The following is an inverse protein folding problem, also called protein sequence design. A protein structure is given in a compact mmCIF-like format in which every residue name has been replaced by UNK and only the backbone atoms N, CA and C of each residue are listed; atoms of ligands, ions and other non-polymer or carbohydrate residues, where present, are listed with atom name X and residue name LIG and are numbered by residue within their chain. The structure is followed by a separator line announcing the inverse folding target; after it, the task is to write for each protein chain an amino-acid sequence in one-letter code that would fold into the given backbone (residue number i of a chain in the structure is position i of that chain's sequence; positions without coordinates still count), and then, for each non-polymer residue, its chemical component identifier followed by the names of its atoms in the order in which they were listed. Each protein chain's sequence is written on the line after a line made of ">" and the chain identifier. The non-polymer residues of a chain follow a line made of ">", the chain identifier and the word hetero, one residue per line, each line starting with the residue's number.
data_IF_597604812312
#
_entry.id   IF_597604812312
#
_cell.length_a   1.000
_cell.length_b   1.000
_cell.length_c   1.000
_cell.angle_alpha   90.00
_cell.angle_beta   90.00
_cell.angle_gamma   90.00
#
_symmetry.space_group_name_H-M   'P 1'
#
loop_
_entity.id
_entity.type
_entity.pdbx_description
1 polymer ?
#
# COMPACT_ATOMS: atom_id res chain seq x y z
N UNK A 1 1.88 26.24 1.47
CA UNK A 1 2.76 26.97 1.17
C UNK A 1 3.43 25.71 0.33
N UNK A 2 3.42 25.63 -1.30
CA UNK A 2 4.15 24.60 -1.89
C UNK A 2 5.28 24.30 -0.94
N UNK A 3 5.54 23.07 -0.45
CA UNK A 3 6.86 22.42 0.08
C UNK A 3 7.73 21.54 -1.03
N UNK A 4 7.28 21.83 -2.52
CA UNK A 4 8.04 21.09 -3.89
C UNK A 4 8.69 22.60 -4.71
N UNK A 5 9.37 23.29 -3.86
CA UNK A 5 10.62 24.20 -4.44
C UNK A 5 11.94 23.40 -3.83
N UNK A 6 12.75 23.33 -4.78
CA UNK A 6 14.25 23.31 -5.33
C UNK A 6 14.59 22.67 -3.78
N UNK A 7 13.87 22.36 -2.45
CA UNK A 7 15.23 21.69 -1.20
C UNK A 7 14.60 20.15 -1.06
N UNK A 8 13.74 19.29 -2.17
CA UNK A 8 13.41 18.08 -1.74
C UNK A 8 14.36 17.42 -1.95
N UNK A 9 15.31 17.40 -2.72
CA UNK A 9 16.25 16.61 -2.44
C UNK A 9 17.89 17.10 -1.13
N UNK A 10 17.68 18.49 -0.22
CA UNK A 10 18.37 18.59 0.76
C UNK A 10 17.30 17.50 1.96
N UNK A 11 16.50 17.02 1.66
CA UNK A 11 15.93 16.52 2.94
C UNK A 11 17.13 15.46 3.83
N UNK A 12 17.12 16.08 4.60
CA UNK A 12 18.13 15.05 5.58
C UNK A 12 17.31 13.99 6.90
N UNK A 13 15.82 14.29 6.70
CA UNK A 13 14.70 13.94 7.92
C UNK A 13 13.87 13.26 7.44
N UNK A 14 13.20 12.55 7.95
CA UNK A 14 12.04 12.04 7.38
C UNK A 14 10.95 13.56 7.12
N UNK A 15 9.80 13.29 6.30
CA UNK A 15 8.66 14.37 6.50
C UNK A 15 8.12 14.69 7.66
N UNK A 16 7.28 13.45 8.05
CA UNK A 16 6.90 13.15 9.88
C UNK A 16 7.35 12.09 10.78
N UNK A 17 7.15 12.73 12.11
CA UNK A 17 7.42 11.84 13.11
C UNK A 17 6.69 11.13 13.63
N UNK A 18 5.57 10.75 12.82
CA UNK A 18 4.78 9.71 12.74
C UNK A 18 3.75 9.71 14.20
N UNK A 19 4.08 10.50 14.88
CA UNK A 19 2.71 10.87 16.43
C UNK A 19 1.42 10.32 16.59
N UNK A 20 0.99 11.09 15.08
CA UNK A 20 -0.63 11.32 14.82
C UNK A 20 -0.71 9.74 14.67
N UNK A 21 0.17 9.04 13.28
CA UNK A 21 0.08 7.62 12.92
C UNK A 21 -0.01 6.84 14.47
N UNK A 22 0.62 7.06 14.65
CA UNK A 22 0.84 5.91 16.20
C UNK A 22 0.21 6.12 16.96
N UNK A 23 -0.83 7.41 17.26
CA UNK A 23 -1.81 7.79 18.37
C UNK A 23 -3.33 7.12 17.78
N UNK A 24 -3.73 7.13 16.45
CA UNK A 24 -4.72 6.21 15.47
C UNK A 24 -4.52 5.00 15.82
N UNK A 25 -3.06 4.26 15.38
CA UNK A 25 -3.00 3.00 15.70
C UNK A 25 -3.03 2.29 17.03
N UNK A 26 -2.55 2.94 18.12
CA UNK A 26 -2.68 3.03 19.46
C UNK A 26 -4.26 2.84 19.72
N UNK A 27 -5.11 3.95 19.60
CA UNK A 27 -6.41 3.48 19.75
C UNK A 27 -7.60 3.06 19.39
N UNK A 28 -6.58 2.45 17.92
CA UNK A 28 -7.49 1.49 17.15
C UNK A 28 -7.19 0.00 17.95
N UNK A 29 -5.78 -0.16 17.71
CA UNK A 29 -5.58 -2.02 17.76
C UNK A 29 -5.06 -1.89 19.42
N UNK A 30 -4.55 -0.51 20.15
CA UNK A 30 -4.70 -0.98 21.62
C UNK A 30 -3.34 -1.94 21.57
N UNK A 31 -2.88 -2.91 22.39
CA UNK A 31 -2.22 -3.57 23.18
C UNK A 31 -2.47 -4.93 21.94
N UNK A 32 -3.56 -5.54 21.20
CA UNK A 32 -3.90 -6.33 20.78
C UNK A 32 -2.34 -7.17 19.84
N UNK A 33 -2.14 -8.23 20.02
CA UNK A 33 -1.42 -8.77 19.14
C UNK A 33 -1.69 -9.24 17.53
N UNK A 34 -1.06 -9.71 16.40
CA UNK A 34 -1.31 -10.54 15.47
C UNK A 34 -2.31 -11.62 15.45
N UNK A 35 -1.75 -12.40 16.69
CA UNK A 35 -2.42 -13.64 17.05
C UNK A 35 -3.52 -13.67 17.65
N UNK A 36 -3.99 -12.57 17.86
CA UNK A 36 -5.37 -12.28 18.31
C UNK A 36 -6.43 -11.61 17.43
N UNK A 37 -6.41 -11.99 15.95
CA UNK A 37 -6.81 -11.42 15.24
C UNK A 37 -7.69 -12.47 15.02
N UNK A 38 -8.93 -12.30 14.69
CA UNK A 38 -10.35 -13.28 14.67
C UNK A 38 -10.59 -13.97 13.15
N UNK A 39 -9.50 -13.56 12.40
CA UNK A 39 -9.32 -13.86 10.66
C UNK A 39 -7.70 -13.80 10.37
N UNK A 40 -7.39 -14.84 9.69
CA UNK A 40 -5.93 -14.84 9.20
C UNK A 40 -6.04 -13.22 8.84
N UNK A 41 -4.75 -12.16 9.30
CA UNK A 41 -3.96 -11.42 8.30
C UNK A 41 -2.84 -11.66 8.68
N UNK A 42 -2.46 -10.83 7.68
CA UNK A 42 -0.58 -10.20 6.83
C UNK A 42 -0.56 -9.17 6.10
N UNK A 43 0.61 -8.68 7.04
CA UNK A 43 0.78 -7.36 6.07
C UNK A 43 2.22 -7.31 5.61
N UNK A 44 2.30 -6.86 4.38
CA UNK A 44 4.45 -6.81 4.07
C UNK A 44 4.71 -5.60 4.34
N UNK A 45 6.00 -5.96 4.51
CA UNK A 45 7.28 -4.87 5.02
C UNK A 45 8.40 -5.33 4.43
N UNK A 46 9.29 -4.33 4.73
CA UNK A 46 10.80 -4.83 4.11
C UNK A 46 11.79 -4.28 5.13
N UNK A 47 12.25 -5.69 5.52
CA UNK A 47 13.86 -5.62 6.46
C UNK A 47 14.90 -4.58 5.67
N UNK A 48 14.79 -4.14 6.53
CA UNK A 48 15.90 -2.68 6.13
C UNK A 48 17.85 -3.61 6.19
N UNK A 49 17.72 -3.97 7.55
CA UNK A 49 18.78 -4.67 7.16
C UNK A 49 19.16 -6.27 6.99
N UNK A 50 18.03 -6.60 6.83
CA UNK A 50 18.52 -8.32 6.75
C UNK A 50 18.31 -8.18 4.92
N UNK A 51 17.82 -7.10 4.41
CA UNK A 51 17.79 -6.42 3.00
C UNK A 51 16.77 -7.52 2.15
N UNK A 52 15.66 -7.82 2.95
CA UNK A 52 14.61 -8.80 2.44
C UNK A 52 13.09 -8.48 2.90
N UNK A 53 11.90 -8.81 1.71
CA UNK A 53 10.62 -8.85 2.41
C UNK A 53 10.62 -9.55 3.70
N UNK A 54 9.39 -8.95 4.30
CA UNK A 54 9.41 -9.22 5.70
C UNK A 54 7.71 -9.69 5.60
N UNK A 55 6.93 -10.73 5.85
CA UNK A 55 5.77 -10.79 5.76
C UNK A 55 5.66 -10.98 7.62
N UNK A 56 4.66 -10.23 8.11
CA UNK A 56 3.99 -10.32 9.40
C UNK A 56 2.37 -10.68 9.55
N UNK A 57 2.35 -12.03 10.09
CA UNK A 57 1.00 -12.23 10.16
C UNK A 57 0.41 -13.21 11.13
N UNK A 58 -0.91 -12.85 11.39
CA UNK A 58 -1.37 -13.74 12.18
C UNK A 58 -0.63 -15.32 12.69
N UNK A 59 -0.09 -15.98 11.94
CA UNK A 59 0.17 -17.22 12.12
C UNK A 59 1.59 -17.66 11.66
N UNK A 60 2.26 -16.85 11.47
CA UNK A 60 3.76 -16.69 11.22
C UNK A 60 4.88 -15.86 12.29
N UNK A 61 3.96 -14.58 12.47
CA UNK A 61 4.30 -13.82 13.70
C UNK A 61 3.74 -12.78 14.57
N UNK A 62 3.01 -14.18 15.55
CA UNK A 62 1.67 -14.16 16.47
C UNK A 62 1.85 -13.32 17.44
N UNK A 63 3.32 -12.95 18.00
CA UNK A 63 3.29 -12.04 19.28
C UNK A 63 3.34 -10.89 18.74
N UNK A 64 3.64 -10.48 18.13
CA UNK A 64 3.97 -8.75 17.31
C UNK A 64 2.42 -7.95 17.36
N UNK A 65 2.52 -6.94 17.90
CA UNK A 65 1.63 -6.21 18.12
C UNK A 65 1.30 -5.62 16.31
N UNK A 66 -0.20 -5.67 16.41
CA UNK A 66 -0.52 -5.14 15.44
C UNK A 66 -0.24 -3.44 15.37
N UNK A 67 -0.23 -2.71 16.17
CA UNK A 67 0.34 -1.67 16.33
C UNK A 67 1.70 -1.16 15.54
N UNK A 68 2.49 -2.22 16.18
CA UNK A 68 3.89 -2.12 15.27
C UNK A 68 3.92 -2.67 13.89
N UNK A 69 2.80 -4.05 13.61
CA UNK A 69 2.93 -4.42 12.25
C UNK A 69 2.72 -3.16 11.26
N UNK A 70 0.91 -2.53 11.45
CA UNK A 70 0.71 -1.60 10.94
C UNK A 70 1.48 -0.35 10.67
N UNK A 71 2.39 0.20 11.52
CA UNK A 71 3.30 1.36 11.82
C UNK A 71 4.80 0.38 10.58
N UNK A 72 4.94 -0.25 11.00
CA UNK A 72 6.05 -1.28 9.82
C UNK A 72 5.21 -0.65 8.17
N UNK A 73 3.83 -1.48 8.05
CA UNK A 73 3.46 -1.92 6.87
C UNK A 73 3.19 -0.24 5.81
N UNK A 74 3.48 0.77 6.82
CA UNK A 74 2.97 1.76 6.39
C UNK A 74 4.16 2.81 6.48
N UNK A 75 5.19 2.45 6.95
CA UNK A 75 6.71 3.34 7.09
C UNK A 75 7.34 3.70 5.70
N UNK A 76 6.35 4.48 4.69
CA UNK A 76 6.70 4.76 3.30
C UNK A 76 8.26 5.59 3.51
N UNK A 77 9.22 5.36 2.62
CA UNK A 77 10.60 6.36 3.09
C UNK A 77 10.20 7.51 2.56
N UNK A 78 10.94 8.66 2.98
CA UNK A 78 11.04 9.91 2.67
C UNK A 78 9.70 10.58 3.64
N UNK A 79 8.91 9.85 4.16
CA UNK A 79 7.40 10.58 4.64
C UNK A 79 7.56 10.18 6.15
N UNK A 80 8.20 8.96 6.38
CA UNK A 80 8.21 8.27 7.95
C UNK A 80 9.18 7.66 8.17
N UNK A 81 9.95 7.81 9.37
CA UNK A 81 11.41 6.69 9.91
C UNK A 81 11.33 5.52 9.54
N UNK A 82 12.37 4.55 9.47
CA UNK A 82 12.02 3.35 9.98
C UNK A 82 11.88 2.84 10.81
N UNK A 83 10.54 1.89 11.33
CA UNK A 83 10.55 1.63 12.32
C UNK A 83 10.80 0.03 13.02
N UNK A 84 11.56 0.34 14.33
CA UNK A 84 11.66 -0.87 14.94
C UNK A 84 10.31 -1.57 15.63
N UNK A 85 10.41 -2.94 15.61
CA UNK A 85 9.36 -3.35 16.12
C UNK A 85 9.58 -4.41 17.28
N UNK A 86 8.65 -5.44 17.76
CA UNK A 86 8.53 -6.14 18.81
C UNK A 86 9.89 -7.08 18.84
N UNK A 87 10.22 -7.74 17.90
CA UNK A 87 11.71 -8.51 17.65
C UNK A 87 12.83 -8.05 17.20
N UNK A 88 13.10 -6.37 17.44
CA UNK A 88 14.49 -5.85 17.12
C UNK A 88 14.48 -5.61 15.55
N UNK A 89 13.71 -5.73 14.73
CA UNK A 89 13.83 -6.01 13.55
C UNK A 89 13.39 -4.32 12.96
N UNK A 90 14.27 -3.76 11.80
CA UNK A 90 13.99 -2.72 11.62
C UNK A 90 13.36 -2.62 10.02
N UNK A 91 12.28 -1.98 9.90
CA UNK A 91 11.30 -2.60 8.84
C UNK A 91 10.59 -1.03 8.37
N UNK A 92 10.35 -1.09 7.15
CA UNK A 92 9.79 0.09 5.87
C UNK A 92 8.82 -0.66 5.30
N UNK A 93 7.99 0.53 4.87
CA UNK A 93 6.80 0.05 3.76
C UNK A 93 7.00 -0.82 3.15
N UNK A 94 5.90 -2.10 2.98
CA UNK A 94 5.88 -3.52 2.02
C UNK A 94 5.72 -2.89 0.33
N UNK A 95 5.00 -1.64 0.13
CA UNK A 95 4.48 -1.00 -1.11
C UNK A 95 6.24 -1.12 -2.20
N UNK A 96 7.32 -0.98 -1.44
CA UNK A 96 8.33 -1.17 -2.05
C UNK A 96 8.69 -2.02 -2.81
N UNK A 97 8.32 -3.59 -2.12
CA UNK A 97 8.12 -5.16 -2.07
C UNK A 97 7.19 -5.60 -3.33
N UNK A 98 5.94 -5.03 -3.17
CA UNK A 98 4.56 -5.59 -3.68
C UNK A 98 3.79 -4.73 -3.19
N UNK A 99 3.26 -3.18 -3.80
CA UNK A 99 2.13 -2.88 -3.77
C UNK A 99 0.64 -2.86 -4.12
N UNK A 100 0.74 -4.13 -4.56
CA UNK A 100 -0.61 -4.83 -4.51
C UNK A 100 0.10 -6.26 -4.22
N UNK A 101 -0.79 -6.80 -3.41
CA UNK A 101 0.29 -7.79 -2.64
C UNK A 101 -1.33 -9.19 -3.18
N UNK A 102 -1.92 -9.23 -3.64
CA UNK A 102 -2.87 -10.34 -4.07
C UNK A 102 -1.95 -11.25 -4.49
N UNK A 103 -0.90 -11.33 -5.42
CA UNK A 103 -0.40 -12.83 -5.42
C UNK A 103 0.13 -13.56 -4.55
N UNK A 104 1.05 -12.82 -3.28
CA UNK A 104 1.05 -12.75 -1.77
C UNK A 104 0.17 -13.32 -1.23
N UNK A 105 -1.18 -13.03 -1.18
CA UNK A 105 -2.39 -13.57 -0.36
C UNK A 105 -2.63 -14.24 -1.11
N UNK A 106 -2.50 -14.41 -2.22
CA UNK A 106 -2.94 -16.10 -2.68
C UNK A 106 -2.08 -17.12 -2.73
N UNK A 107 -0.92 -16.84 -2.48
CA UNK A 107 0.28 -17.65 -2.25
C UNK A 107 0.05 -18.10 -0.59
N UNK A 108 -0.18 -17.21 0.43
CA UNK A 108 -0.58 -17.52 1.86
C UNK A 108 -1.90 -18.19 1.96
N UNK A 109 -2.88 -17.81 1.37
CA UNK A 109 -4.67 -18.37 1.26
C UNK A 109 -4.36 -20.12 0.84
N UNK A 110 -3.64 -20.18 0.20
CA UNK A 110 -3.42 -21.68 -0.51
C UNK A 110 -2.48 -22.41 0.48
N UNK A 111 -1.60 -21.90 0.67
CA UNK A 111 -0.65 -22.67 2.30
C UNK A 111 -2.07 -22.78 3.65
N UNK A 112 -2.76 -21.83 3.62
CA UNK A 112 -3.82 -22.06 5.15
C UNK A 112 -5.00 -22.98 4.38
N UNK A 113 -5.13 -22.78 3.26
CA UNK A 113 -6.15 -23.59 3.25
C UNK A 113 -6.23 -24.47 1.87
N UNK A 114 -5.52 -25.25 1.53
CA UNK A 114 -5.01 -25.86 0.52
C UNK A 114 -6.13 -26.46 -0.35
N UNK A 115 -7.15 -27.36 0.34
CA UNK A 115 -8.25 -27.84 -0.53
C UNK A 115 -9.79 -26.84 -1.00
N UNK A 116 -9.34 -25.84 -0.40
CA UNK A 116 -10.48 -24.21 -0.73
C UNK A 116 -10.32 -24.08 -1.82
N UNK A 117 -11.22 -23.23 -2.31
CA UNK A 117 -11.31 -22.48 -3.79
C UNK A 117 -11.51 -20.71 -3.28
N UNK A 118 -9.92 -20.59 -3.82
CA UNK A 118 -9.77 -18.96 -2.86
C UNK A 118 -10.24 -18.48 -4.32
N UNK A 119 -11.13 -16.88 -3.73
CA UNK A 119 -11.47 -15.74 -4.42
C UNK A 119 -10.67 -14.72 -3.24
N UNK A 120 -10.35 -14.19 -4.92
CA UNK A 120 -9.27 -13.23 -4.32
C UNK A 120 -10.23 -11.45 -3.98
N UNK A 121 -10.83 -11.17 -3.66
CA UNK A 121 -10.74 -9.20 -3.89
C UNK A 121 -9.59 -8.30 -3.90
N UNK A 122 -9.23 -8.01 -4.94
CA UNK A 122 -7.78 -6.97 -4.44
C UNK A 122 -8.44 -5.47 -4.59
N UNK A 123 -8.08 -4.35 -3.64
CA UNK A 123 -8.72 -3.15 -4.05
C UNK A 123 -7.69 -2.18 -3.92
N UNK A 124 -7.90 -1.17 -4.63
CA UNK A 124 -6.18 -0.39 -4.89
C UNK A 124 -6.96 1.30 -5.05
N UNK A 125 -5.46 1.96 -4.70
CA UNK A 125 -5.69 3.41 -4.31
C UNK A 125 -6.16 4.14 -5.35
N UNK A 126 -6.64 4.03 -6.95
CA UNK A 126 -6.52 4.20 -7.49
C UNK A 126 -4.96 4.19 -8.29
N UNK A 127 -5.39 4.44 -10.37
CA UNK A 127 -4.31 4.31 -11.38
C UNK A 127 -3.90 5.79 -11.69
N UNK A 128 -2.45 6.10 -11.11
CA UNK A 128 -1.85 7.50 -12.17
C UNK A 128 -2.25 7.42 -13.63
N UNK A 129 -2.87 7.75 -14.35
CA UNK A 129 -2.41 7.97 -16.09
C UNK A 129 -1.74 8.97 -16.31
N UNK A 130 -1.20 10.15 -15.69
CA UNK A 130 -0.35 10.96 -15.98
C UNK A 130 0.99 10.34 -16.91
N UNK A 131 1.08 11.40 -18.34
CA UNK A 131 1.78 10.68 -19.34
C UNK A 131 2.75 11.36 -18.95
N UNK A 132 4.65 10.54 -18.93
CA UNK A 132 5.53 11.48 -19.03
C UNK A 132 6.24 11.43 -20.16
N UNK A 133 6.57 12.86 -20.30
CA UNK A 133 6.93 12.74 -22.08
C UNK A 133 8.67 12.18 -22.37
N UNK A 134 8.65 11.10 -23.03
CA UNK A 134 9.59 10.46 -23.36
C UNK A 134 10.79 10.82 -24.14
N UNK A 135 11.12 12.16 -25.07
CA UNK A 135 11.63 13.12 -25.26
C UNK A 135 12.33 13.66 -24.71
N UNK A 136 11.29 14.25 -23.52
CA UNK A 136 11.74 15.22 -22.25
C UNK A 136 12.70 14.26 -21.48
N UNK A 137 11.92 12.99 -20.79
CA UNK A 137 12.45 12.43 -19.66
C UNK A 137 13.87 11.91 -20.48
N UNK A 138 14.29 11.50 -21.56
CA UNK A 138 15.51 11.24 -22.45
C UNK A 138 16.63 11.84 -21.56
N UNK A 139 16.44 13.25 -21.50
CA UNK A 139 17.63 14.20 -20.66
C UNK A 139 17.69 14.23 -19.23
N UNK A 140 17.02 13.26 -18.52
CA UNK A 140 16.48 13.21 -17.04
C UNK A 140 17.50 12.80 -16.43
N UNK A 141 18.11 13.81 -15.31
CA UNK A 141 18.82 12.87 -13.92
C UNK A 141 18.36 12.58 -12.94
N UNK A 142 18.97 11.75 -12.02
CA UNK A 142 18.03 11.78 -10.73
C UNK A 142 17.23 12.65 -9.97
N UNK A 143 17.44 13.95 -10.12
CA UNK A 143 16.95 15.09 -9.48
C UNK A 143 15.65 15.19 -10.39
N UNK A 144 15.50 14.89 -11.75
CA UNK A 144 14.33 14.89 -12.83
C UNK A 144 13.44 14.16 -12.20
N UNK A 145 13.99 13.00 -12.49
CA UNK A 145 13.09 11.69 -12.19
C UNK A 145 12.67 11.50 -10.68
N UNK A 146 13.14 12.64 -9.89
CA UNK A 146 12.44 12.33 -8.47
C UNK A 146 11.39 13.21 -8.10
N UNK A 147 11.62 14.57 -9.37
CA UNK A 147 10.46 15.37 -9.38
C UNK A 147 9.74 15.07 -10.01
N UNK A 148 9.80 14.02 -10.69
CA UNK A 148 8.72 13.75 -11.93
C UNK A 148 7.79 12.07 -11.38
N UNK A 149 7.96 12.01 -10.53
CA UNK A 149 7.21 10.98 -9.67
C UNK A 149 7.93 9.37 -9.89
N UNK A 150 9.05 9.05 -10.27
CA UNK A 150 9.89 7.70 -10.17
C UNK A 150 9.44 6.83 -9.23
N UNK A 151 9.27 7.51 -7.74
CA UNK A 151 8.62 6.19 -7.12
C UNK A 151 6.81 5.94 -7.28
N UNK A 152 6.76 6.84 -8.00
CA UNK A 152 5.01 6.18 -8.13
C UNK A 152 5.14 5.17 -9.56
N UNK A 153 6.18 5.38 -10.28
CA UNK A 153 6.46 4.24 -11.59
C UNK A 153 6.83 3.28 -10.60
N UNK A 154 7.91 3.34 -9.69
CA UNK A 154 8.40 1.79 -9.22
C UNK A 154 7.17 1.14 -8.91
N UNK A 155 6.45 1.89 -7.93
CA UNK A 155 5.32 1.44 -7.51
C UNK A 155 3.92 0.64 -8.15
N UNK A 156 3.94 1.36 -9.33
CA UNK A 156 2.85 0.61 -10.51
C UNK A 156 2.97 -1.04 -10.44
N UNK A 157 1.80 -1.57 -10.33
CA UNK A 157 1.89 -3.05 -10.14
C UNK A 157 0.84 -3.36 -11.19
N UNK A 158 0.27 -2.73 -11.99
CA UNK A 158 -0.41 -3.04 -13.21
C UNK A 158 0.22 -4.28 -13.74
N UNK A 159 1.55 -4.94 -13.62
CA UNK A 159 2.25 -6.10 -14.25
C UNK A 159 1.40 -7.22 -13.27
N UNK A 160 1.70 -6.95 -11.95
CA UNK A 160 1.33 -7.81 -10.87
C UNK A 160 -0.62 -8.25 -11.08
N UNK A 161 -0.96 -7.59 -11.19
CA UNK A 161 -2.77 -7.48 -11.59
C UNK A 161 -2.84 -8.25 -13.30
N UNK A 162 -2.40 -8.21 -14.18
CA UNK A 162 -2.27 -8.80 -15.31
C UNK A 162 -1.73 -10.50 -15.21
N UNK A 163 -0.86 -10.85 -14.39
CA UNK A 163 0.13 -12.13 -13.78
C UNK A 163 -1.63 -12.77 -12.72
N UNK A 164 -1.88 -11.90 -12.29
CA UNK A 164 -2.92 -12.48 -11.02
C UNK A 164 -4.33 -12.69 -11.61
N UNK A 165 -4.71 -11.62 -12.39
CA UNK A 165 -5.79 -12.13 -13.34
C UNK A 165 -5.78 -13.14 -14.33
N UNK A 166 -4.33 -13.37 -15.25
CA UNK A 166 -4.23 -14.88 -15.38
C UNK A 166 -4.34 -15.76 -14.86
N UNK A 167 -3.42 -15.73 -13.79
CA UNK A 167 -3.42 -17.16 -12.60
C UNK A 167 -4.46 -17.87 -11.86
N UNK A 168 -5.29 -16.66 -11.64
CA UNK A 168 -6.34 -16.63 -10.48
C UNK A 168 -8.09 -16.79 -11.15
N UNK A 169 -8.01 -16.39 -12.41
CA UNK A 169 -9.16 -16.37 -13.79
C UNK A 169 -10.17 -15.37 -12.85
N UNK A 170 -11.49 -16.25 -12.87
CA UNK A 170 -13.13 -15.62 -12.22
C UNK A 170 -12.83 -15.24 -11.07
N UNK A 171 -12.16 -15.99 -9.99
CA UNK A 171 -11.72 -15.75 -9.19
C UNK A 171 -10.85 -14.50 -8.59
N UNK A 172 -10.57 -13.48 -9.64
CA UNK A 172 -9.86 -12.96 -9.48
C UNK A 172 -10.60 -11.77 -9.47
N UNK A 173 -10.85 -10.77 -8.42
CA UNK A 173 -11.56 -9.59 -9.01
C UNK A 173 -10.60 -7.89 -8.47
N UNK A 174 -10.29 -7.26 -9.37
CA UNK A 174 -9.44 -6.10 -8.78
C UNK A 174 -10.70 -4.97 -9.27
N UNK A 175 -10.55 -4.32 -8.46
CA UNK A 175 -11.68 -2.92 -7.73
C UNK A 175 -10.21 -1.85 -8.08
N UNK A 176 -10.10 -0.94 -8.96
CA UNK A 176 -8.71 0.05 -8.86
C UNK A 176 -9.24 0.78 -10.52
N UNK A 177 -9.11 2.40 -10.58
CA UNK A 177 -9.51 3.09 -11.61
C UNK A 177 -9.26 4.47 -11.30
N UNK A 178 -9.04 5.10 -12.43
CA UNK A 178 -8.59 6.24 -12.56
C UNK A 178 -8.46 7.45 -11.12
N UNK A 179 -7.59 7.92 -10.81
CA UNK A 179 -8.11 8.69 -9.33
C UNK A 179 -8.76 10.11 -9.83
N UNK A 180 -8.69 10.48 -11.31
CA UNK A 180 -9.93 11.51 -11.68
C UNK A 180 -8.75 12.69 -10.80
N UNK A 181 -9.40 13.77 -10.02
CA UNK A 181 -9.76 15.09 -9.05
C UNK A 181 -8.49 15.05 -8.18
N UNK A 182 -8.44 13.67 -7.64
CA UNK A 182 -7.89 13.92 -6.59
C UNK A 182 -6.43 13.67 -6.79
N UNK A 183 -5.81 14.72 -5.75
CA UNK A 183 -4.50 15.39 -6.08
C UNK A 183 -3.41 13.66 -5.77
N UNK A 184 -2.07 13.50 -6.06
CA UNK A 184 -1.33 12.46 -6.12
C UNK A 184 -0.32 12.31 -4.91
N UNK A 185 -0.55 13.82 -3.88
CA UNK A 185 0.17 13.57 -3.03
C UNK A 185 -0.17 12.31 -2.06
N UNK A 186 0.18 11.90 -1.45
CA UNK A 186 -0.15 11.22 -0.53
C UNK A 186 -0.36 11.42 0.80
N UNK A 187 0.10 12.92 0.97
CA UNK A 187 -0.37 13.73 2.45
C UNK A 187 -1.26 14.96 2.16
N UNK A 188 -2.21 15.28 0.98
CA UNK A 188 -3.17 16.11 1.33
C UNK A 188 -4.20 15.76 1.49
N UNK A 189 -4.10 16.28 2.76
CA UNK A 189 -5.32 16.09 3.90
C UNK A 189 -6.34 17.24 3.82
N UNK A 190 -5.89 18.11 2.50
CA UNK A 190 -6.70 19.52 2.41
C UNK A 190 -8.51 18.99 2.38
N UNK A 191 -9.53 19.41 2.93
CA UNK A 191 -10.76 19.65 3.13
C UNK A 191 -11.56 18.98 1.16
N UNK A 192 -10.88 19.98 0.34
CA UNK A 192 -10.86 19.85 -0.86
C UNK A 192 -10.84 18.39 -1.40
N UNK A 193 -9.30 18.06 -1.14
CA UNK A 193 -8.86 16.53 -1.63
C UNK A 193 -9.65 15.31 -1.19
N UNK A 194 -9.94 15.25 0.13
CA UNK A 194 -10.86 14.46 0.80
C UNK A 194 -11.89 14.38 0.50
N UNK A 195 -12.83 15.44 0.06
CA UNK A 195 -14.31 15.47 -0.56
C UNK A 195 -13.78 15.10 -2.24
N UNK A 196 -12.87 15.06 -3.05
CA UNK A 196 -12.75 13.97 -4.01
C UNK A 196 -12.43 12.96 -3.71
N UNK A 197 -11.67 12.47 -2.69
CA UNK A 197 -12.01 11.02 -2.55
C UNK A 197 -12.83 10.24 -2.38
N UNK A 198 -13.54 10.94 -1.36
CA UNK A 198 -14.75 10.76 -0.90
C UNK A 198 -15.89 10.37 -2.40
N UNK A 199 -15.77 11.31 -3.48
CA UNK A 199 -16.91 11.16 -4.43
C UNK A 199 -16.11 10.20 -5.56
N UNK A 200 -14.93 9.71 -5.17
CA UNK A 200 -14.75 8.90 -6.11
C UNK A 200 -14.82 7.60 -5.60
N UNK A 201 -14.62 7.27 -4.15
CA UNK A 201 -15.21 6.04 -3.08
C UNK A 201 -16.61 5.74 -4.20
N UNK A 202 -17.68 6.84 -4.00
CA UNK A 202 -18.81 6.66 -4.79
C UNK A 202 -19.09 6.21 -5.85
N UNK A 203 -18.40 6.85 -6.65
CA UNK A 203 -18.55 6.42 -8.41
C UNK A 203 -17.07 4.74 -8.46
N UNK A 204 -16.58 4.77 -7.84
CA UNK A 204 -16.21 3.26 -7.74
C UNK A 204 -17.26 2.45 -7.42
N UNK A 205 -17.45 2.78 -6.39
CA UNK A 205 -18.89 1.73 -5.83
C UNK A 205 -20.66 1.54 -6.91
N UNK A 206 -20.58 2.70 -7.52
CA UNK A 206 -20.96 2.79 -8.80
C UNK A 206 -21.07 1.95 -9.95
N UNK A 207 -19.68 2.18 -10.24
CA UNK A 207 -18.79 1.41 -10.91
C UNK A 207 -18.73 -0.56 -11.01
N UNK A 208 -18.38 -0.70 -9.67
CA UNK A 208 -18.00 -1.92 -8.99
C UNK A 208 -19.07 -2.90 -8.30
N UNK A 209 -19.67 -1.43 -7.41
CA UNK A 209 -20.60 -2.42 -6.73
C UNK A 209 -21.50 -3.82 -7.06
N UNK A 210 -22.54 -3.90 -8.05
CA UNK A 210 -22.97 -4.89 -8.65
C UNK A 210 -21.82 -5.82 -8.67
N UNK A 211 -20.89 -6.05 -9.72
CA UNK A 211 -19.93 -6.72 -9.42
C UNK A 211 -18.93 -7.96 -8.47
N UNK A 212 -19.20 -6.63 -7.16
CA UNK A 212 -18.18 -7.05 -6.54
C UNK A 212 -19.59 -7.65 -5.38
N UNK A 213 -20.86 -7.43 -5.35
CA UNK A 213 -21.78 -8.10 -4.27
C UNK A 213 -22.11 -9.35 -5.14
N UNK A 214 -22.29 -9.57 -6.54
CA UNK A 214 -22.35 -10.77 -6.66
C UNK A 214 -21.01 -11.94 -6.81
N UNK A 215 -20.07 -11.00 -6.70
CA UNK A 215 -18.25 -11.72 -6.65
C UNK A 215 -18.52 -12.30 -4.83
N UNK A 216 -18.67 -11.82 -4.40
CA UNK A 216 -18.63 -12.44 -2.79
C UNK A 216 -20.02 -12.98 -2.16
N UNK A 217 -21.43 -13.27 -3.47
CA UNK A 217 -22.17 -13.93 -2.87
C UNK A 217 -23.36 -12.84 -2.04
N UNK A 218 -22.94 -11.73 -2.15
CA UNK A 218 -23.76 -11.09 -1.20
C UNK A 218 -25.44 -10.56 -1.80
#
# INVERSE_FOLDING_TARGET
>A
KSFWGTGSFLQTKPKYDGAGKREVFHNTFRDLSLGESKKPVAVLAYDVEKRKPRLLSSYNSPGIKMLSAASATSAAPIYYSTQEIDDGSWLIDGGIVANNPSLLGYAEAKKLFPNEDIKILSIGTGINRRKINGKNSSKWGALNWFNHDILGIMLESSIFDEIATDLVGENYLRINSPTGLVNRRMDDNSEVNLERIHLMGMEWWSEFGSKTSKFLNL
#
